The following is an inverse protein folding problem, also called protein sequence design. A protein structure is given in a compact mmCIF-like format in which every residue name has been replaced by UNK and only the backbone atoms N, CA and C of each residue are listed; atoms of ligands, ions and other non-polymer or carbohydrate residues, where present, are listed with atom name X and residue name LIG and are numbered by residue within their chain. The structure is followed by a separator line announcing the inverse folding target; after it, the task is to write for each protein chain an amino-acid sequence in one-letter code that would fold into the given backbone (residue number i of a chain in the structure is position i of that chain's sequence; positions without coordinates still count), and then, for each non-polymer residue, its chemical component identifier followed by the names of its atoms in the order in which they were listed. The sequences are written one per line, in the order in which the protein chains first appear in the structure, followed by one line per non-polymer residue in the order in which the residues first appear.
data_IF_859605969038
#
_entry.id   IF_859605969038
#
_cell.length_a   1.000
_cell.length_b   1.000
_cell.length_c   1.000
_cell.angle_alpha   90.00
_cell.angle_beta   90.00
_cell.angle_gamma   90.00
#
_symmetry.space_group_name_H-M   'P 1'
#
loop_
_entity.id
_entity.type
_entity.pdbx_description
1 polymer ?
#
# COMPACT_ATOMS: atom_id res chain seq x y z
N UNK A 1 16.05 47.49 8.02
CA UNK A 1 15.16 46.74 8.82
C UNK A 1 15.16 45.60 7.11
N UNK A 2 13.95 46.12 6.17
CA UNK A 2 14.04 45.69 5.34
C UNK A 2 14.58 44.49 5.11
N UNK A 3 16.26 44.99 4.82
CA UNK A 3 17.19 43.66 4.39
C UNK A 3 17.06 43.03 4.86
N UNK A 4 17.21 42.81 6.10
CA UNK A 4 17.41 42.01 7.54
C UNK A 4 16.12 40.80 7.28
N UNK A 5 14.80 41.37 7.25
CA UNK A 5 13.50 40.62 7.11
C UNK A 5 13.86 39.63 5.80
N UNK A 6 14.42 40.48 4.67
CA UNK A 6 14.65 39.50 3.35
C UNK A 6 15.23 38.44 3.59
N UNK A 7 16.42 38.83 4.38
CA UNK A 7 17.43 37.68 4.84
C UNK A 7 17.27 36.48 5.78
N UNK A 8 16.22 36.82 6.21
CA UNK A 8 15.36 36.01 7.47
C UNK A 8 14.17 35.36 6.68
N UNK A 9 13.62 35.84 5.89
CA UNK A 9 12.47 35.21 5.06
C UNK A 9 13.15 33.92 4.05
N UNK A 10 14.21 34.34 3.55
CA UNK A 10 15.16 33.83 2.46
C UNK A 10 15.74 32.26 2.89
N UNK A 11 16.15 32.53 4.52
CA UNK A 11 16.86 31.43 4.89
C UNK A 11 15.39 30.43 5.84
N UNK A 12 14.52 30.77 6.59
CA UNK A 12 13.37 30.22 6.36
C UNK A 12 12.56 29.62 5.17
N UNK A 13 12.73 29.98 4.28
CA UNK A 13 12.11 29.36 2.96
C UNK A 13 12.92 28.48 2.47
N UNK A 14 14.54 28.51 2.74
CA UNK A 14 15.51 27.61 2.27
C UNK A 14 15.12 26.37 3.09
N UNK A 15 15.39 26.62 4.73
CA UNK A 15 14.90 25.42 5.46
C UNK A 15 13.98 24.29 5.75
N UNK A 16 12.99 25.31 5.17
CA UNK A 16 11.74 24.41 4.70
C UNK A 16 11.54 23.96 3.19
N UNK A 17 12.36 24.05 2.18
CA UNK A 17 12.48 23.60 0.96
C UNK A 17 13.72 22.12 1.63
N UNK A 18 14.37 22.34 2.32
CA UNK A 18 15.36 21.44 2.57
C UNK A 18 14.43 20.12 3.69
N UNK A 19 13.72 20.50 4.78
CA UNK A 19 13.33 19.84 5.61
C UNK A 19 11.92 19.27 4.18
N UNK A 20 11.31 20.08 2.65
CA UNK A 20 10.27 19.09 2.42
C UNK A 20 11.00 17.81 1.61
N UNK A 21 12.23 17.97 0.91
CA UNK A 21 12.98 17.38 0.39
C UNK A 21 13.65 16.13 0.96
N UNK A 22 13.98 16.54 2.09
CA UNK A 22 14.43 15.60 3.31
C UNK A 22 13.18 14.80 3.64
N UNK A 23 12.35 14.91 3.81
CA UNK A 23 10.95 13.51 3.85
C UNK A 23 10.46 13.59 2.90
N UNK A 24 10.62 13.58 1.50
CA UNK A 24 10.35 12.90 0.41
C UNK A 24 11.42 11.75 0.20
N UNK A 25 13.01 12.29 0.69
CA UNK A 25 13.61 10.84 0.81
C UNK A 25 13.40 9.90 1.40
N UNK A 26 13.33 10.69 2.97
CA UNK A 26 13.03 9.42 3.80
C UNK A 26 11.57 8.54 3.58
N UNK A 27 10.46 9.29 2.80
CA UNK A 27 9.12 8.67 2.84
C UNK A 27 9.32 7.55 1.36
N UNK A 28 10.30 7.70 0.69
CA UNK A 28 10.25 7.19 -0.88
C UNK A 28 11.67 6.38 -0.30
N UNK A 29 12.25 5.84 0.53
CA UNK A 29 13.05 4.86 0.81
C UNK A 29 12.70 3.44 0.78
N UNK A 30 13.13 2.71 0.13
CA UNK A 30 12.92 1.18 0.45
C UNK A 30 13.32 0.32 2.04
N UNK A 31 12.19 0.04 2.22
CA UNK A 31 12.70 -0.91 3.95
C UNK A 31 14.02 -1.75 3.80
N UNK A 32 14.77 -1.56 5.02
CA UNK A 32 16.15 -1.86 4.72
C UNK A 32 16.15 -3.83 4.67
N UNK A 33 15.23 -4.64 4.57
CA UNK A 33 15.13 -5.66 4.56
C UNK A 33 14.37 -6.23 3.21
N UNK A 34 14.23 -5.39 1.99
CA UNK A 34 13.28 -5.88 1.62
C UNK A 34 13.77 -6.62 0.10
N UNK A 35 15.30 -6.92 0.08
CA UNK A 35 15.83 -7.56 -0.74
C UNK A 35 15.70 -8.70 0.39
N UNK A 36 15.99 -9.24 1.27
CA UNK A 36 15.68 -10.59 1.90
C UNK A 36 14.40 -10.70 1.81
N UNK A 37 13.31 -10.26 2.16
CA UNK A 37 11.69 -10.42 1.55
C UNK A 37 11.59 -10.74 0.53
N UNK A 38 11.92 -10.07 -0.05
CA UNK A 38 12.25 -10.87 -1.67
C UNK A 38 12.25 -11.88 -1.95
N UNK A 39 13.48 -12.03 -1.40
CA UNK A 39 13.94 -13.59 -1.52
C UNK A 39 13.39 -14.83 -1.15
N UNK A 40 12.47 -13.98 -0.03
CA UNK A 40 11.88 -15.08 0.71
C UNK A 40 10.42 -15.69 0.11
N UNK A 41 9.50 -14.60 -0.66
CA UNK A 41 8.74 -14.68 -1.37
C UNK A 41 8.98 -15.08 -2.87
N UNK A 42 10.51 -14.97 -3.05
CA UNK A 42 10.51 -15.83 -4.47
C UNK A 42 10.81 -17.37 -4.52
N UNK A 43 11.53 -17.33 -3.09
CA UNK A 43 11.69 -19.06 -2.67
C UNK A 43 9.74 -19.55 -2.69
N UNK A 44 9.00 -18.75 -2.07
CA UNK A 44 7.56 -19.16 -1.96
C UNK A 44 7.11 -19.60 -3.09
N UNK A 45 7.65 -18.56 -4.29
CA UNK A 45 6.89 -18.63 -5.56
C UNK A 45 7.41 -20.30 -6.44
N UNK A 46 8.81 -20.04 -6.18
CA UNK A 46 9.44 -21.50 -6.65
C UNK A 46 8.63 -22.63 -6.06
N UNK A 47 8.74 -22.65 -4.88
CA UNK A 47 8.06 -23.90 -4.13
C UNK A 47 6.66 -24.26 -4.36
N UNK A 48 5.72 -23.65 -4.73
CA UNK A 48 4.24 -22.89 -5.02
C UNK A 48 4.04 -22.90 -6.35
N UNK A 49 5.07 -23.46 -7.04
CA UNK A 49 4.51 -23.10 -8.39
C UNK A 49 3.73 -21.61 -9.27
N UNK A 50 4.36 -20.70 -8.63
CA UNK A 50 3.84 -19.38 -8.72
C UNK A 50 4.47 -18.50 -9.59
N UNK A 51 4.62 -17.83 -10.16
CA UNK A 51 5.22 -16.28 -11.11
C UNK A 51 6.58 -16.35 -10.54
N UNK A 52 7.94 -16.50 -10.88
CA UNK A 52 9.01 -16.05 -10.29
C UNK A 52 9.73 -15.05 -11.11
N UNK A 53 8.86 -14.37 -11.92
CA UNK A 53 9.53 -13.25 -12.49
C UNK A 53 8.98 -11.61 -11.61
N UNK A 54 8.37 -11.78 -11.12
CA UNK A 54 7.92 -10.51 -10.06
C UNK A 54 7.12 -10.89 -9.16
N UNK A 55 6.84 -10.04 -7.81
CA UNK A 55 6.12 -10.31 -6.68
C UNK A 55 5.59 -8.89 -6.58
N UNK A 56 4.66 -9.07 -5.54
CA UNK A 56 4.07 -7.83 -4.55
C UNK A 56 4.39 -7.68 -3.28
N UNK A 57 5.16 -6.94 -2.55
CA UNK A 57 5.57 -7.06 -1.17
C UNK A 57 4.59 -5.73 -0.20
N UNK A 58 4.32 -6.48 0.62
CA UNK A 58 3.23 -4.93 1.37
C UNK A 58 3.74 -4.90 2.88
N UNK A 59 4.40 -3.77 3.21
CA UNK A 59 5.18 -4.02 4.83
C UNK A 59 4.32 -3.15 5.34
N UNK A 60 3.22 -3.64 6.56
CA UNK A 60 2.27 -2.68 7.35
C UNK A 60 3.26 -2.17 8.80
N UNK A 61 4.62 -2.92 8.66
CA UNK A 61 5.51 -2.11 9.95
C UNK A 61 5.60 -0.62 9.54
N UNK A 62 5.58 -0.63 8.22
CA UNK A 62 6.53 0.89 7.69
C UNK A 62 5.28 1.57 7.65
N UNK A 63 5.67 3.05 8.21
CA UNK A 63 4.93 4.19 7.70
C UNK A 63 3.94 4.41 6.80
N UNK A 64 2.51 4.58 7.17
CA UNK A 64 1.87 4.46 5.87
C UNK A 64 1.70 5.64 4.99
N UNK A 65 2.51 6.77 5.22
CA UNK A 65 2.76 7.75 4.52
C UNK A 65 3.93 7.37 3.51
N UNK A 66 4.70 6.34 3.75
CA UNK A 66 5.70 6.05 2.95
C UNK A 66 5.81 4.87 2.52
N UNK A 67 6.63 4.87 1.35
CA UNK A 67 6.71 3.33 0.60
C UNK A 67 6.41 2.05 1.14
N UNK A 68 5.65 1.67 1.24
CA UNK A 68 5.51 -0.15 1.88
C UNK A 68 4.34 -1.01 0.92
N UNK A 69 4.20 -0.46 -0.10
CA UNK A 69 3.54 -1.31 -1.40
C UNK A 69 4.85 -1.26 -2.53
N UNK A 70 5.16 -2.29 -3.28
CA UNK A 70 6.46 -2.48 -3.84
C UNK A 70 6.06 -3.88 -4.54
N UNK A 71 6.33 -3.70 -5.86
CA UNK A 71 6.26 -4.31 -7.35
C UNK A 71 7.79 -4.64 -7.18
N UNK A 72 8.40 -6.00 -7.30
CA UNK A 72 9.54 -6.31 -7.35
C UNK A 72 10.31 -7.03 -8.39
N UNK A 73 10.98 -7.28 -8.95
CA UNK A 73 11.61 -7.84 -10.15
C UNK A 73 12.67 -8.78 -9.62
N UNK A 74 12.09 -9.96 -9.54
CA UNK A 74 13.12 -11.08 -9.03
C UNK A 74 13.88 -11.30 -10.06
N UNK A 75 13.82 -10.83 -11.50
CA UNK A 75 15.13 -11.17 -12.12
C UNK A 75 16.49 -10.54 -12.01
N UNK A 76 16.04 -9.42 -11.93
CA UNK A 76 16.85 -8.04 -11.93
C UNK A 76 16.87 -7.92 -10.68
N UNK A 77 16.39 -8.04 -9.24
CA UNK A 77 16.66 -7.56 -8.12
C UNK A 77 16.58 -6.45 -7.62
N UNK A 78 15.13 -5.58 -7.76
CA UNK A 78 14.64 -4.25 -7.76
C UNK A 78 13.30 -3.96 -7.92
N UNK A 79 13.32 -2.94 -7.39
CA UNK A 79 11.59 -2.66 -7.60
C UNK A 79 11.33 -1.73 -8.79
N UNK A 80 10.26 -2.61 -8.91
CA UNK A 80 9.59 -1.81 -10.50
C UNK A 80 8.61 -1.02 -10.28
N UNK A 81 8.00 -0.63 -9.05
CA UNK A 81 6.99 0.49 -8.65
C UNK A 81 6.80 0.41 -6.95
N UNK A 82 7.02 1.51 -6.58
CA UNK A 82 7.17 2.05 -5.24
C UNK A 82 5.82 3.16 -5.15
N UNK A 83 5.12 2.44 -3.70
CA UNK A 83 3.99 3.28 -3.76
C UNK A 83 3.37 3.33 -1.87
N UNK A 84 2.56 4.33 -1.81
CA UNK A 84 2.10 4.37 -0.57
C UNK A 84 1.26 3.53 -0.62
N UNK A 85 0.36 2.94 0.56
CA UNK A 85 -0.57 2.14 1.09
C UNK A 85 -1.27 2.52 1.93
N UNK A 86 -3.14 1.96 1.65
CA UNK A 86 -3.77 1.64 3.01
C UNK A 86 -4.42 1.08 3.56
N UNK A 87 -4.00 0.58 4.72
CA UNK A 87 -4.54 -1.01 5.68
C UNK A 87 -6.22 -1.09 5.73
N UNK A 88 -6.53 -1.42 6.41
CA UNK A 88 -7.68 -2.10 7.09
C UNK A 88 -8.05 -0.98 8.38
N UNK A 89 -9.11 0.09 8.41
CA UNK A 89 -9.17 0.89 9.57
C UNK A 89 -9.18 0.35 10.88
N UNK A 90 -9.86 -0.99 11.15
CA UNK A 90 -10.66 -1.68 11.77
C UNK A 90 -11.74 -1.28 12.58
N UNK A 91 -12.52 -1.58 13.98
CA UNK A 91 -13.53 -1.08 14.22
C UNK A 91 -12.81 -1.27 15.84
N UNK A 92 -14.18 -0.55 16.71
CA UNK A 92 -13.97 -0.15 17.44
C UNK A 92 -12.99 -0.01 18.61
N UNK A 93 -12.31 -0.64 19.29
CA UNK A 93 -11.19 -0.41 20.22
C UNK A 93 -9.83 -0.53 19.44
N UNK A 94 -10.03 -1.15 18.22
CA UNK A 94 -9.14 -1.60 17.18
C UNK A 94 -8.97 -0.07 15.90
N UNK A 95 -9.83 0.22 15.95
CA UNK A 95 -9.97 1.51 15.13
C UNK A 95 -8.61 2.02 14.77
N UNK A 96 -7.97 2.49 13.85
CA UNK A 96 -6.73 3.62 13.70
C UNK A 96 -5.46 2.35 14.20
N UNK A 97 -5.78 1.56 14.89
CA UNK A 97 -4.06 0.54 15.29
C UNK A 97 -4.08 0.03 14.06
N UNK A 98 -2.82 -0.31 14.20
CA UNK A 98 -2.16 -1.05 13.17
C UNK A 98 -2.44 -2.62 13.63
N UNK A 99 -3.34 -3.27 13.64
CA UNK A 99 -4.08 -4.66 14.12
C UNK A 99 -4.43 -4.90 13.15
N UNK A 100 -4.35 -6.60 12.87
CA UNK A 100 -4.49 -7.26 11.94
C UNK A 100 -5.36 -8.68 12.14
N UNK A 101 -6.28 -8.76 11.41
CA UNK A 101 -7.44 -9.96 11.44
C UNK A 101 -8.13 -10.78 10.27
N UNK A 102 -8.07 -11.91 10.42
CA UNK A 102 -8.82 -12.69 9.36
C UNK A 102 -10.46 -12.59 9.82
N UNK A 103 -10.79 -12.10 10.79
CA UNK A 103 -12.41 -12.26 11.34
C UNK A 103 -13.11 -11.53 10.20
N UNK A 104 -14.10 -11.77 10.03
CA UNK A 104 -15.36 -11.04 9.52
C UNK A 104 -16.02 -10.20 9.93
N UNK A 105 -16.18 -8.82 9.19
CA UNK A 105 -16.17 -7.52 9.55
C UNK A 105 -15.69 -7.17 10.99
N UNK A 106 -14.12 -7.28 10.73
CA UNK A 106 -12.90 -6.91 11.76
C UNK A 106 -12.74 -5.24 11.31
N UNK A 107 -12.61 -5.15 9.74
CA UNK A 107 -12.53 -4.04 9.13
C UNK A 107 -11.07 -4.00 9.10
N UNK A 108 -10.04 -5.02 9.94
CA UNK A 108 -8.73 -4.75 9.56
C UNK A 108 -8.04 -5.89 8.38
N UNK A 109 -6.85 -5.29 7.63
CA UNK A 109 -6.22 -6.41 7.08
C UNK A 109 -5.70 -7.63 8.01
N UNK A 110 -5.58 -8.52 6.80
CA UNK A 110 -5.11 -9.58 7.09
C UNK A 110 -3.39 -9.81 6.88
N UNK A 111 -2.57 -10.70 7.42
CA UNK A 111 -1.39 -10.53 6.73
C UNK A 111 -1.13 -12.05 5.83
N UNK A 112 -0.09 -12.02 5.22
CA UNK A 112 0.12 -13.71 4.95
C UNK A 112 0.46 -13.02 3.16
N UNK A 113 0.65 -14.76 2.26
CA UNK A 113 0.04 -14.32 1.06
C UNK A 113 -1.09 -14.63 0.86
N UNK A 114 -0.96 -13.74 -1.15
CA UNK A 114 -2.34 -13.62 -1.39
C UNK A 114 -1.85 -14.42 -3.23
N UNK A 115 -2.35 -15.17 -3.43
CA UNK A 115 -2.33 -14.87 -4.89
C UNK A 115 -3.44 -13.48 -5.08
N UNK A 116 -2.77 -13.57 -6.62
CA UNK A 116 -3.87 -11.82 -7.72
C UNK A 116 -4.60 -12.89 -8.61
N UNK A 117 -6.32 -12.21 -8.37
CA UNK A 117 -6.97 -12.78 -9.22
C UNK A 117 -7.42 -11.92 -10.28
N UNK A 118 -7.92 -12.27 -10.87
CA UNK A 118 -8.89 -11.67 -11.98
C UNK A 118 -9.25 -10.17 -11.93
N UNK A 119 -8.69 -9.10 -12.44
CA UNK A 119 -9.97 -7.83 -12.34
C UNK A 119 -11.02 -7.52 -12.15
N UNK A 120 -11.66 -7.14 -11.83
CA UNK A 120 -12.89 -6.69 -11.87
C UNK A 120 -13.28 -4.99 -11.30
N UNK A 121 -15.27 -5.49 -11.60
CA UNK A 121 -15.34 -3.69 -10.79
C UNK A 121 -15.98 -3.77 -9.70
N UNK A 122 -15.80 -3.31 -8.74
CA UNK A 122 -16.86 -2.95 -7.57
C UNK A 122 -18.03 -2.74 -7.56
N UNK A 123 -18.88 -3.57 -6.67
CA UNK A 123 -20.35 -3.18 -7.14
C UNK A 123 -20.18 -1.66 -5.82
N UNK A 124 -19.45 -2.05 -4.64
CA UNK A 124 -19.50 -0.80 -3.55
C UNK A 124 -19.07 0.35 -4.03
N UNK A 125 -18.49 0.89 -5.03
CA UNK A 125 -18.01 2.08 -5.67
C UNK A 125 -18.17 2.23 -7.13
N UNK A 126 -18.87 2.09 -7.37
CA UNK A 126 -19.71 2.56 -9.30
C UNK A 126 -18.62 1.91 -10.00
N UNK A 127 -18.42 1.03 -10.15
CA UNK A 127 -17.56 0.31 -11.36
C UNK A 127 -15.76 0.75 -11.37
N UNK A 128 -14.98 1.44 -10.43
CA UNK A 128 -13.92 1.03 -10.17
C UNK A 128 -13.24 -0.21 -9.73
N UNK A 129 -12.04 -0.38 -10.98
CA UNK A 129 -11.24 -1.14 -10.71
C UNK A 129 -10.82 -2.09 -9.52
N UNK A 130 -11.17 -3.18 -9.73
CA UNK A 130 -10.03 -4.10 -8.52
C UNK A 130 -9.55 -5.10 -8.94
N UNK A 131 -8.29 -5.41 -8.39
CA UNK A 131 -8.03 -7.03 -8.37
C UNK A 131 -8.65 -7.54 -7.16
N UNK A 132 -8.59 -9.16 -7.73
CA UNK A 132 -9.52 -10.28 -6.81
C UNK A 132 -8.07 -10.42 -5.43
N UNK A 133 -7.81 -10.70 -3.83
CA UNK A 133 -6.77 -10.84 -3.44
C UNK A 133 -7.47 -12.71 -2.96
N UNK A 134 -6.56 -13.81 -3.56
CA UNK A 134 -7.11 -15.19 -2.94
C UNK A 134 -5.96 -15.41 -1.71
N UNK A 135 -6.78 -15.41 -0.36
CA UNK A 135 -6.19 -15.84 0.84
C UNK A 135 -5.15 -17.23 0.57
N UNK A 136 -3.43 -17.34 0.30
CA UNK A 136 -3.38 -18.49 0.54
C UNK A 136 -2.75 -19.35 1.97
N UNK A 137 -2.80 -18.81 3.26
CA UNK A 137 -2.96 -18.73 4.37
C UNK A 137 -3.85 -18.77 5.48
N UNK A 138 -3.43 -19.13 6.73
CA UNK A 138 -4.64 -19.27 7.54
C UNK A 138 -5.06 -17.83 8.22
N UNK A 139 -3.81 -17.55 8.28
CA UNK A 139 -4.05 -15.62 8.40
C UNK A 139 -4.99 -14.59 7.82
N UNK A 140 -4.83 -15.62 6.65
CA UNK A 140 -5.97 -14.65 5.58
C UNK A 140 -6.80 -15.66 4.64
N UNK A 141 -7.15 -16.89 5.23
CA UNK A 141 -7.98 -17.51 4.35
C UNK A 141 -9.46 -17.17 4.30
N UNK A 142 -9.69 -16.22 4.63
CA UNK A 142 -11.36 -15.93 4.33
C UNK A 142 -11.28 -14.47 3.88
N UNK A 143 -9.91 -14.16 3.22
CA UNK A 143 -9.76 -12.73 2.01
C UNK A 143 -10.93 -13.38 0.98
N UNK A 144 -11.15 -13.92 0.43
CA UNK A 144 -12.49 -14.35 -0.70
C UNK A 144 -13.91 -13.83 -0.22
N UNK A 145 -14.16 -14.69 0.95
CA UNK A 145 -15.52 -14.18 1.90
C UNK A 145 -15.68 -12.53 2.38
N UNK A 146 -14.16 -11.95 3.07
CA UNK A 146 -14.45 -10.73 2.91
C UNK A 146 -14.53 -9.84 2.14
N UNK A 147 -14.38 -9.70 1.17
CA UNK A 147 -14.27 -9.28 -0.34
C UNK A 147 -12.72 -8.54 -0.02
N UNK A 148 -11.58 -9.12 -0.19
CA UNK A 148 -10.43 -8.18 0.05
C UNK A 148 -10.04 -7.89 -1.42
N UNK A 149 -9.39 -6.56 -1.86
CA UNK A 149 -8.69 -6.38 -2.94
C UNK A 149 -7.86 -5.56 -3.19
N UNK A 150 -7.16 -5.32 -3.83
CA UNK A 150 -5.89 -4.30 -4.33
C UNK A 150 -7.30 -3.53 -5.05
N UNK A 151 -7.45 -1.77 -4.94
CA UNK A 151 -8.12 -1.31 -5.52
C UNK A 151 -7.70 0.43 -5.34
N UNK A 152 -8.03 0.91 -6.15
CA UNK A 152 -7.11 2.42 -6.36
C UNK A 152 -8.13 3.40 -5.30
N UNK A 153 -7.15 3.96 -5.02
CA UNK A 153 -8.04 5.49 -4.25
C UNK A 153 -7.24 6.44 -4.67
N UNK A 154 -7.98 8.03 -4.28
CA UNK A 154 -7.90 9.59 -4.31
C UNK A 154 -6.39 9.64 -3.35
N UNK A 155 -5.02 8.99 -3.47
CA UNK A 155 -4.43 9.54 -2.69
C UNK A 155 -3.10 9.84 -3.92
N UNK A 156 -2.66 11.13 -3.59
CA UNK A 156 -1.34 11.06 -4.40
C UNK A 156 0.06 9.97 -4.75
N UNK A 157 0.39 9.65 -5.91
CA UNK A 157 1.54 8.69 -6.55
C UNK A 157 2.44 8.75 -5.75
N UNK A 158 2.81 9.58 -5.04
CA UNK A 158 4.19 10.11 -4.07
C UNK A 158 3.90 9.60 -2.42
N UNK A 159 5.36 9.76 -1.88
CA UNK A 159 5.21 9.43 0.00
C UNK A 159 4.42 11.04 0.42
N UNK A 160 3.68 10.33 1.21
CA UNK A 160 3.47 11.78 2.24
C UNK A 160 3.76 11.87 3.60
N UNK A 161 4.70 11.22 3.83
CA UNK A 161 5.52 11.31 5.01
C UNK A 161 5.84 12.76 5.40
N UNK A 162 5.78 13.76 6.60
CA UNK A 162 5.54 12.95 7.83
C UNK A 162 3.80 12.29 8.32
N UNK A 163 3.05 12.52 7.05
CA UNK A 163 1.76 12.57 7.50
C UNK A 163 0.96 10.94 6.96
N UNK A 164 0.54 10.61 8.12
CA UNK A 164 0.36 9.34 7.54
C UNK A 164 -1.46 9.38 6.73
N UNK A 165 -1.58 8.43 6.51
CA UNK A 165 -3.09 7.86 5.47
C UNK A 165 -3.85 7.74 7.07
N UNK A 166 -5.09 8.78 6.89
CA UNK A 166 -6.07 8.59 7.52
C UNK A 166 -6.72 7.14 7.59
N UNK A 167 -6.60 6.98 8.39
CA UNK A 167 -7.95 5.34 8.56
C UNK A 167 -9.29 6.06 8.40
N UNK A 168 -9.62 7.23 8.23
CA UNK A 168 -10.86 7.70 8.01
C UNK A 168 -10.72 9.08 7.60
N UNK A 169 -11.41 9.52 5.99
CA UNK A 169 -11.66 10.80 5.53
C UNK A 169 -12.86 11.11 6.37
N UNK A 170 -12.86 12.74 7.08
CA UNK A 170 -13.53 13.41 7.50
C UNK A 170 -13.92 14.62 6.24
N UNK A 171 -15.42 14.44 5.57
CA UNK A 171 -15.71 15.65 5.20
C UNK A 171 -15.93 17.00 6.06
N UNK A 172 -14.95 18.31 5.18
CA UNK A 172 -15.59 19.31 6.17
C UNK A 172 -16.54 19.68 5.18
N UNK A 173 -17.22 20.36 5.86
CA UNK A 173 -18.24 20.71 5.94
C UNK A 173 -20.01 20.21 5.98
N UNK A 174 -20.54 19.95 6.74
CA UNK A 174 -22.15 19.89 7.21
C UNK A 174 -22.68 18.37 6.87
N UNK A 175 -21.55 17.49 6.71
CA UNK A 175 -22.46 15.85 6.99
C UNK A 175 -21.34 14.97 6.95
N UNK A 176 -21.11 14.70 8.26
CA UNK A 176 -20.05 13.76 8.63
C UNK A 176 -19.83 12.30 8.40
N UNK A 177 -19.81 11.80 7.03
CA UNK A 177 -19.38 10.91 6.41
C UNK A 177 -17.78 10.49 6.70
N UNK A 178 -17.31 9.57 7.70
CA UNK A 178 -16.14 8.76 7.74
C UNK A 178 -16.38 7.74 7.25
N UNK A 179 -15.14 7.52 6.43
CA UNK A 179 -15.27 6.74 5.57
C UNK A 179 -13.74 6.05 5.27
N UNK A 180 -14.00 4.97 5.90
CA UNK A 180 -12.45 5.01 6.01
C UNK A 180 -11.61 4.77 4.43
N UNK A 181 -10.34 4.48 4.24
CA UNK A 181 -9.61 4.26 2.90
C UNK A 181 -9.75 3.15 2.30
N UNK A 182 -10.16 1.78 3.77
CA UNK A 182 -9.57 0.32 3.15
C UNK A 182 -10.44 0.07 4.65
N UNK A 183 -11.47 -1.25 4.42
CA UNK A 183 -11.94 -1.73 5.45
C UNK A 183 -11.14 -3.34 5.39
N UNK A 184 -9.45 -3.49 4.79
CA UNK A 184 -9.28 -4.75 5.14
C UNK A 184 -9.06 -4.97 3.92
N UNK A 185 -8.87 -4.13 2.66
CA UNK A 185 -8.36 -3.86 1.58
C UNK A 185 -6.75 -3.25 1.32
N UNK A 186 -6.15 -3.57 -0.12
CA UNK A 186 -4.52 -2.93 0.31
C UNK A 186 -5.26 -2.07 -1.13
N UNK A 187 -4.72 -0.71 -0.40
CA UNK A 187 -5.25 0.28 -1.69
C UNK A 187 -4.24 1.54 -1.95
N UNK A 188 -4.41 1.55 -2.69
CA UNK A 188 -2.91 2.50 -3.51
C UNK A 188 -3.83 3.33 -4.32
N UNK A 189 -2.56 4.55 -4.89
CA UNK A 189 -2.69 5.38 -5.35
C UNK A 189 -3.61 5.38 -7.59
N UNK A 190 -4.68 5.56 -8.03
CA UNK A 190 -4.68 5.32 -9.04
C UNK A 190 -3.54 5.29 -10.49
N UNK A 191 -2.64 6.06 -10.09
CA UNK A 191 -1.56 5.84 -10.90
C UNK A 191 -0.91 4.63 -10.80
N UNK A 192 -0.26 4.37 -9.44
CA UNK A 192 0.63 3.58 -8.97
C UNK A 192 -0.90 1.93 -9.48
N UNK A 193 -1.72 2.59 -9.31
CA UNK A 193 -2.77 0.70 -9.35
C UNK A 193 -2.48 0.34 -10.96
N UNK A 194 -2.98 1.58 -12.13
CA UNK A 194 -2.64 1.22 -13.76
C UNK A 194 -1.14 0.63 -14.04
N UNK A 195 -0.41 1.25 -13.22
CA UNK A 195 1.16 0.80 -13.05
C UNK A 195 1.21 -1.02 -12.43
N UNK A 196 0.90 -1.11 -11.78
CA UNK A 196 0.61 -2.56 -11.12
C UNK A 196 0.03 -3.34 -11.94
N UNK A 197 -1.44 -2.91 -12.66
CA UNK A 197 -2.57 -3.88 -13.63
C UNK A 197 -1.59 -3.70 -14.86
N UNK A 198 -0.58 -2.84 -15.35
CA UNK A 198 0.33 -3.15 -16.81
C UNK A 198 1.55 -4.03 -16.47
N UNK A 199 2.20 -3.79 -15.21
CA UNK A 199 3.47 -5.09 -14.98
C UNK A 199 2.82 -6.52 -14.93
N UNK A 200 1.78 -6.41 -14.38
CA UNK A 200 1.08 -8.09 -13.61
C UNK A 200 0.57 -8.49 -15.49
N UNK A 201 0.16 -7.68 -16.44
CA UNK A 201 -0.44 -8.15 -17.52
C UNK A 201 1.03 -8.22 -18.23
N UNK A 202 2.07 -7.90 -18.39
CA UNK A 202 3.49 -8.35 -19.14
C UNK A 202 3.71 -9.18 -18.24
N UNK A 203 3.73 -9.80 -17.00
CA UNK A 203 3.95 -10.96 -16.68
C UNK A 203 2.95 -11.86 -16.41
N UNK A 204 1.83 -12.51 -17.33
CA UNK A 204 1.20 -13.31 -17.48
C UNK A 204 1.56 -14.77 -17.47
N UNK A 205 1.05 -15.44 -17.26
CA UNK A 205 1.28 -16.59 -17.34
C UNK A 205 1.05 -17.89 -16.08
N UNK A 206 2.18 -17.63 -15.08
CA UNK A 206 1.65 -18.43 -13.70
C UNK A 206 1.14 -16.95 -12.72
N UNK A 207 0.32 -17.09 -12.07
CA UNK A 207 0.00 -16.00 -10.91
C UNK A 207 1.29 -15.65 -9.70
N UNK A 208 0.70 -14.05 -9.96
CA UNK A 208 1.50 -13.09 -9.11
C UNK A 208 1.17 -13.70 -7.47
N UNK A 209 2.15 -13.47 -6.78
CA UNK A 209 1.65 -13.30 -5.61
C UNK A 209 1.95 -11.57 -4.85
N UNK A 210 1.27 -11.64 -3.62
CA UNK A 210 1.51 -10.70 -3.19
C UNK A 210 1.54 -11.53 -1.74
N UNK A 211 2.75 -10.68 -1.27
CA UNK A 211 2.87 -10.71 0.59
C UNK A 211 2.98 -9.78 1.31
N UNK A 212 1.43 -9.69 2.30
CA UNK A 212 1.40 -8.67 3.16
C UNK A 212 2.21 -9.11 4.76
N UNK A 213 3.23 -8.58 5.47
CA UNK A 213 3.71 -8.60 6.06
C UNK A 213 3.86 -7.36 7.38
N UNK A 214 4.01 -7.55 8.59
CA UNK A 214 5.22 -7.06 9.13
C UNK A 214 6.24 -7.48 10.29
N UNK A 215 6.85 -6.65 10.41
CA UNK A 215 8.46 -7.12 10.87
C UNK A 215 8.01 -6.91 12.55
#
# INVERSE_FOLDING_TARGET
MKRKIFIITSVAFFLLLCTIILFRIIGNRLPDDIETKAQELKEYCVKNNYNTNVGILVDYSVHSGCTRFIVWDFKNNKALLKSICAQGCGKGENQGKNVFSNEFGSLCSSLGHYKIGKERKMNSIKGRPALNLIGLDSTNSNAIARGILIHPVHLPSFSIYPFSIPSKVYRIFGKAFMRPYSEGCVTIPFDNYKETVTILNENKGKPVILWVYTN
#
